data_IF_504403028997
#
_entry.id   IF_504403028997
#
_cell.length_a   1.000
_cell.length_b   1.000
_cell.length_c   1.000
_cell.angle_alpha   90.00
_cell.angle_beta   90.00
_cell.angle_gamma   90.00
#
_symmetry.space_group_name_H-M   'P 1'
#
loop_
_entity.id
_entity.type
_entity.pdbx_description
1 polymer ?
#
# COMPACT_ATOMS: atom_id res chain seq x y z
N UNK A 1 52.12 21.12 42.59
CA UNK A 1 52.50 20.61 41.28
C UNK A 1 52.51 19.14 41.38
N UNK A 2 51.77 18.89 41.74
CA UNK A 2 51.83 17.18 41.26
C UNK A 2 50.42 16.50 40.18
N UNK A 3 50.99 15.92 39.46
CA UNK A 3 50.27 15.35 38.10
C UNK A 3 49.32 13.83 38.67
N UNK A 4 48.00 14.25 39.60
CA UNK A 4 46.97 13.30 39.82
C UNK A 4 45.81 13.81 38.96
N UNK A 5 44.92 13.28 38.34
CA UNK A 5 44.05 13.01 37.89
C UNK A 5 42.93 13.81 39.12
N UNK A 6 42.06 15.33 38.33
CA UNK A 6 41.42 15.91 38.97
C UNK A 6 40.15 15.50 38.94
N UNK A 7 39.94 14.46 38.20
CA UNK A 7 38.53 13.55 38.43
C UNK A 7 38.20 12.54 38.77
N UNK A 8 37.48 12.04 39.82
CA UNK A 8 37.53 11.24 40.88
C UNK A 8 37.23 9.64 39.76
N UNK A 9 37.25 8.40 39.68
CA UNK A 9 36.74 7.11 38.93
C UNK A 9 35.43 6.81 39.99
N UNK A 10 34.98 7.46 40.44
CA UNK A 10 33.58 6.92 41.40
C UNK A 10 32.52 7.87 41.04
N UNK A 11 31.64 7.51 41.64
CA UNK A 11 30.38 8.69 41.24
C UNK A 11 30.76 9.86 41.67
N UNK A 12 30.67 11.09 40.90
CA UNK A 12 31.26 12.87 40.65
C UNK A 12 30.06 12.99 40.29
N UNK A 13 30.72 14.60 40.61
CA UNK A 13 30.20 15.85 40.20
C UNK A 13 30.35 16.94 39.36
N UNK A 14 30.37 17.69 38.39
CA UNK A 14 30.68 19.23 38.00
C UNK A 14 29.44 19.60 38.73
N UNK A 15 29.62 20.68 39.22
CA UNK A 15 28.60 21.78 39.65
C UNK A 15 28.80 23.41 39.03
N UNK A 16 28.51 24.38 38.65
CA UNK A 16 28.19 25.43 38.50
C UNK A 16 27.60 26.22 39.77
N UNK A 17 28.27 26.85 40.05
CA UNK A 17 27.70 27.77 40.92
C UNK A 17 27.54 29.37 41.08
N UNK A 18 26.55 29.92 41.01
CA UNK A 18 26.66 31.85 41.39
C UNK A 18 27.30 32.26 42.37
N UNK A 19 28.33 32.71 42.63
CA UNK A 19 28.65 33.28 43.92
C UNK A 19 30.50 33.59 44.00
N UNK A 20 30.82 34.17 44.99
CA UNK A 20 32.34 34.60 45.13
C UNK A 20 32.78 33.36 45.65
N UNK A 21 34.27 32.85 45.17
CA UNK A 21 34.81 31.63 45.52
C UNK A 21 34.91 31.09 47.37
N UNK A 22 34.80 32.37 47.78
CA UNK A 22 34.77 32.44 49.46
C UNK A 22 32.95 31.78 49.91
N UNK A 23 32.65 31.71 49.22
CA UNK A 23 30.88 31.25 49.27
C UNK A 23 31.67 29.65 49.42
N UNK A 24 32.14 29.10 48.63
CA UNK A 24 32.62 27.70 48.60
C UNK A 24 33.83 27.35 48.93
N UNK A 25 34.21 27.32 50.00
CA UNK A 25 35.34 26.55 50.79
C UNK A 25 35.47 25.10 50.55
N UNK A 26 36.78 24.72 50.24
CA UNK A 26 36.68 23.57 49.99
C UNK A 26 36.47 22.68 51.13
N UNK A 27 35.37 20.96 50.86
CA UNK A 27 34.52 20.42 51.84
C UNK A 27 33.14 21.17 52.00
N UNK A 28 32.65 22.25 51.45
CA UNK A 28 31.48 22.88 51.44
C UNK A 28 30.68 21.46 50.94
N UNK A 29 28.95 21.40 51.68
CA UNK A 29 28.37 20.21 50.94
C UNK A 29 27.27 20.40 50.19
N UNK A 30 27.24 19.91 48.77
CA UNK A 30 26.38 20.08 47.98
C UNK A 30 24.91 20.63 48.33
N UNK A 31 24.59 21.82 47.24
CA UNK A 31 23.50 22.07 47.86
C UNK A 31 23.18 22.66 46.39
N UNK A 32 21.64 22.85 46.14
CA UNK A 32 20.73 23.42 45.50
C UNK A 32 20.87 24.80 45.12
N UNK A 33 21.00 25.66 46.30
CA UNK A 33 21.12 26.92 46.74
C UNK A 33 22.09 27.49 45.36
N UNK A 34 21.91 28.04 44.60
CA UNK A 34 22.73 29.03 43.72
C UNK A 34 23.68 28.53 42.74
N UNK A 35 22.75 27.22 42.46
CA UNK A 35 23.20 26.03 41.47
C UNK A 35 22.73 26.69 40.41
N UNK A 36 23.84 27.04 39.31
CA UNK A 36 22.82 27.14 37.56
C UNK A 36 22.73 26.21 37.14
N UNK A 37 23.93 25.28 37.53
CA UNK A 37 23.50 23.62 36.20
C UNK A 37 24.65 22.45 36.87
N UNK A 38 24.30 21.25 36.85
CA UNK A 38 25.33 20.21 37.44
C UNK A 38 25.41 19.12 37.00
N UNK A 39 26.05 18.49 36.48
CA UNK A 39 26.70 16.80 35.85
C UNK A 39 26.76 15.91 36.88
N UNK A 40 26.18 15.11 37.33
CA UNK A 40 26.41 13.83 37.67
C UNK A 40 26.73 12.72 36.86
N UNK A 41 28.24 12.22 36.96
CA UNK A 41 28.64 10.89 36.42
C UNK A 41 29.22 9.86 37.00
N UNK A 42 29.40 8.88 36.59
CA UNK A 42 30.15 7.73 37.14
C UNK A 42 31.27 7.17 36.04
N UNK A 43 31.40 6.13 36.49
CA UNK A 43 32.28 4.55 35.76
C UNK A 43 32.28 3.47 35.82
N UNK A 44 30.41 3.14 35.67
CA UNK A 44 29.58 1.96 36.01
C UNK A 44 29.37 2.07 37.40
N UNK A 45 29.08 2.80 38.15
CA UNK A 45 29.30 2.59 39.43
C UNK A 45 28.01 2.97 40.00
N UNK A 46 27.25 2.34 41.31
CA UNK A 46 25.99 2.51 41.36
C UNK A 46 25.72 4.39 41.95
N UNK A 47 24.52 4.57 41.46
CA UNK A 47 24.12 6.01 41.80
C UNK A 47 24.11 6.61 42.94
N UNK A 48 24.46 8.07 42.87
CA UNK A 48 24.87 8.35 44.34
C UNK A 48 23.69 9.47 44.38
N UNK A 49 22.70 9.00 45.46
CA UNK A 49 21.77 9.51 45.74
C UNK A 49 21.96 11.24 46.63
N UNK A 50 23.12 11.05 46.97
CA UNK A 50 23.17 12.45 47.40
C UNK A 50 23.69 13.54 46.19
N UNK A 51 24.41 12.96 45.57
CA UNK A 51 24.69 13.72 43.90
C UNK A 51 23.51 14.01 43.51
N UNK A 52 22.93 12.81 43.33
CA UNK A 52 21.43 13.17 42.30
C UNK A 52 20.70 14.50 43.06
N UNK A 53 20.55 15.02 44.04
CA UNK A 53 20.33 15.95 44.60
C UNK A 53 20.54 17.55 43.94
N UNK A 54 21.18 16.87 43.19
CA UNK A 54 21.96 18.60 42.34
C UNK A 54 21.03 18.37 41.41
N UNK A 55 20.19 17.19 40.57
CA UNK A 55 19.59 17.49 39.36
C UNK A 55 18.38 17.78 39.41
N UNK A 56 17.60 17.67 38.31
CA UNK A 56 16.09 17.80 38.06
C UNK A 56 15.90 16.28 38.77
N UNK A 57 14.48 16.36 39.16
CA UNK A 57 14.06 15.50 40.00
C UNK A 57 13.67 13.94 38.23
N UNK A 58 14.30 12.85 38.55
CA UNK A 58 13.71 11.63 37.95
C UNK A 58 15.38 11.69 36.97
N UNK A 59 16.28 12.61 36.66
CA UNK A 59 17.22 12.24 35.94
C UNK A 59 18.32 11.52 36.55
N UNK A 60 18.80 10.83 35.58
CA UNK A 60 20.10 9.81 35.67
C UNK A 60 21.49 10.68 35.78
N UNK A 61 22.04 9.37 37.19
CA UNK A 61 23.64 9.40 36.91
C UNK A 61 24.27 9.38 35.66
N UNK A 62 25.16 9.63 35.16
CA UNK A 62 25.57 9.70 33.86
C UNK A 62 26.67 8.55 33.42
N UNK A 63 26.81 7.61 33.31
CA UNK A 63 27.82 6.53 33.01
C UNK A 63 28.80 6.79 32.23
N UNK A 64 30.00 7.47 32.66
CA UNK A 64 31.08 7.79 31.25
C UNK A 64 31.61 6.61 30.24
N UNK A 65 31.78 5.24 30.70
CA UNK A 65 31.80 3.84 30.61
C UNK A 65 30.49 3.49 29.31
N UNK A 66 29.12 4.34 29.45
CA UNK A 66 27.91 3.82 28.44
C UNK A 66 28.68 3.45 27.06
N UNK A 67 28.70 4.54 26.79
CA UNK A 67 29.74 4.40 25.19
C UNK A 67 30.62 3.05 24.70
N UNK A 68 31.05 2.39 25.91
CA UNK A 68 31.98 1.59 25.48
C UNK A 68 33.43 1.56 25.53
N UNK A 69 34.13 3.29 25.43
CA UNK A 69 35.10 3.53 25.04
C UNK A 69 35.31 4.87 26.50
N UNK A 70 35.19 4.59 27.75
CA UNK A 70 35.71 5.56 28.66
C UNK A 70 36.72 6.41 28.56
N UNK A 71 37.80 5.63 27.94
CA UNK A 71 39.05 6.47 27.60
C UNK A 71 39.19 7.10 26.57
N UNK A 72 38.83 7.55 25.69
CA UNK A 72 38.05 8.09 24.68
C UNK A 72 37.38 9.06 23.98
N UNK A 73 36.30 8.43 24.66
CA UNK A 73 35.10 9.41 25.24
C UNK A 73 34.88 10.18 26.07
N UNK A 74 33.89 11.25 25.68
CA UNK A 74 33.60 12.31 26.70
C UNK A 74 32.01 12.56 26.73
N UNK A 75 31.69 13.07 27.69
CA UNK A 75 30.15 13.82 28.10
C UNK A 75 29.98 14.55 27.58
N UNK A 76 29.39 14.58 26.25
CA UNK A 76 28.54 15.25 25.09
C UNK A 76 27.34 15.45 25.85
N UNK A 77 26.59 16.94 25.57
CA UNK A 77 25.23 17.42 26.40
C UNK A 77 24.48 17.33 25.41
N UNK A 78 23.35 16.74 24.30
CA UNK A 78 22.57 16.30 22.67
C UNK A 78 21.41 16.21 22.96
N UNK A 79 20.39 17.30 24.03
CA UNK A 79 19.43 17.64 24.03
C UNK A 79 19.52 19.46 24.03
N UNK A 80 18.21 20.02 24.60
CA UNK A 80 17.96 21.15 24.31
C UNK A 80 18.52 22.68 24.81
N UNK A 81 19.77 21.84 25.64
CA UNK A 81 20.28 22.65 26.85
C UNK A 81 20.01 22.68 28.04
N UNK A 82 19.05 22.12 28.69
CA UNK A 82 18.20 22.54 29.53
C UNK A 82 19.14 22.45 31.16
N UNK A 83 18.99 22.84 32.02
CA UNK A 83 20.06 23.05 33.17
C UNK A 83 19.49 21.63 33.98
N UNK A 84 20.56 21.47 34.74
CA UNK A 84 20.59 20.03 35.73
C UNK A 84 19.68 18.43 35.09
N UNK A 85 19.76 18.39 33.76
CA UNK A 85 19.02 17.64 32.86
C UNK A 85 19.94 16.73 32.26
N UNK A 86 20.45 15.89 32.82
CA UNK A 86 21.27 14.25 32.17
C UNK A 86 21.18 13.22 31.32
N UNK A 87 19.83 13.46 31.55
CA UNK A 87 19.02 12.02 30.15
C UNK A 87 19.75 12.64 29.43
N UNK A 88 19.87 13.75 28.52
CA UNK A 88 20.30 14.17 27.33
C UNK A 88 21.96 14.27 27.28
N UNK A 89 22.79 13.57 28.23
CA UNK A 89 23.85 13.60 27.74
C UNK A 89 24.40 12.24 26.80
N UNK A 90 25.31 12.30 26.28
CA UNK A 90 25.87 10.66 25.38
C UNK A 90 27.15 10.81 25.82
N UNK A 91 27.42 9.95 25.79
CA UNK A 91 28.96 9.46 25.72
C UNK A 91 29.82 9.42 24.36
N UNK A 92 30.38 10.16 23.57
CA UNK A 92 31.06 10.06 22.40
C UNK A 92 32.68 10.93 22.04
N UNK A 93 33.24 10.55 20.92
CA UNK A 93 34.42 11.25 21.01
C UNK A 93 34.67 12.73 21.15
N UNK A 94 35.51 13.25 21.64
CA UNK A 94 35.19 14.74 22.11
C UNK A 94 35.34 15.99 21.50
N UNK A 95 34.42 17.23 20.96
CA UNK A 95 34.66 17.86 20.32
C UNK A 95 35.08 19.21 21.07
N UNK A 96 35.79 19.90 21.10
CA UNK A 96 36.22 20.62 21.54
C UNK A 96 36.13 21.68 20.51
N UNK A 97 35.25 23.05 21.31
CA UNK A 97 34.68 23.93 20.43
C UNK A 97 34.10 23.99 18.94
N UNK A 98 33.89 22.59 19.06
CA UNK A 98 32.12 22.22 18.13
C UNK A 98 31.32 21.76 18.53
N UNK A 99 29.69 21.81 18.27
CA UNK A 99 28.94 20.67 18.40
C UNK A 99 29.20 19.73 18.96
N UNK A 100 28.55 19.24 19.93
CA UNK A 100 28.71 17.62 20.50
C UNK A 100 28.13 16.57 19.89
N UNK A 101 28.70 15.32 19.78
CA UNK A 101 28.31 14.75 18.77
C UNK A 101 27.34 13.56 19.50
N UNK A 102 26.20 13.70 18.93
CA UNK A 102 25.24 13.57 19.39
C UNK A 102 24.30 12.32 18.81
N UNK A 103 24.76 12.04 17.43
CA UNK A 103 24.19 11.12 16.76
C UNK A 103 23.02 11.10 16.05
N UNK A 104 23.05 10.89 14.65
CA UNK A 104 21.85 10.54 14.10
C UNK A 104 20.83 9.29 14.70
N UNK A 105 19.41 9.20 14.47
CA UNK A 105 18.79 8.28 14.23
C UNK A 105 17.74 8.30 13.48
N UNK A 106 18.02 6.83 12.39
CA UNK A 106 16.85 7.15 11.42
C UNK A 106 16.25 6.14 10.95
N UNK A 107 15.26 6.21 11.45
CA UNK A 107 13.81 5.39 10.99
C UNK A 107 13.24 4.66 9.14
N UNK A 108 13.40 4.13 9.36
CA UNK A 108 13.02 4.22 7.60
C UNK A 108 11.26 2.95 7.39
N UNK A 109 10.74 3.50 6.64
CA UNK A 109 9.08 2.50 6.37
C UNK A 109 9.15 2.64 5.29
N UNK A 110 8.61 1.76 4.64
CA UNK A 110 7.80 1.25 3.52
C UNK A 110 6.46 0.83 3.32
N UNK A 111 5.72 1.40 2.24
CA UNK A 111 4.30 1.00 2.08
C UNK A 111 4.22 1.23 0.84
N UNK A 112 2.76 -0.09 0.35
CA UNK A 112 2.53 0.25 -1.25
C UNK A 112 1.16 0.88 -1.58
N UNK A 113 1.14 1.45 -2.65
CA UNK A 113 0.13 2.05 -3.28
C UNK A 113 -1.41 1.36 -3.71
N UNK A 114 -1.42 -0.17 -3.22
CA UNK A 114 -2.97 -0.80 -3.24
C UNK A 114 -2.20 -2.31 -3.30
N UNK A 115 -3.10 -2.76 -2.36
CA UNK A 115 -2.70 -4.52 -1.66
C UNK A 115 -4.19 -4.65 -1.80
N UNK A 116 -4.71 -5.90 -2.84
CA UNK A 116 -3.87 -6.67 -3.84
C UNK A 116 -3.39 -5.58 -4.51
N UNK A 117 -2.83 -6.07 -5.66
CA UNK A 117 -2.38 -4.94 -7.09
C UNK A 117 -2.51 -6.29 -8.11
N UNK A 118 -2.94 -6.15 -9.51
CA UNK A 118 -2.99 -7.21 -10.73
C UNK A 118 -1.96 -7.52 -11.08
N UNK A 119 -1.57 -8.31 -11.62
CA UNK A 119 -0.60 -9.15 -12.32
C UNK A 119 -0.32 -7.75 -13.41
N UNK A 120 1.08 -7.44 -14.01
CA UNK A 120 1.01 -6.25 -15.23
C UNK A 120 0.98 -5.62 -15.00
N UNK A 121 -0.03 -4.45 -13.46
CA UNK A 121 -0.32 -3.29 -13.84
C UNK A 121 0.57 -2.79 -13.23
N UNK A 122 0.60 -1.23 -13.14
CA UNK A 122 1.43 -0.53 -12.35
C UNK A 122 1.31 0.06 -10.87
N UNK A 123 2.14 0.04 -10.32
CA UNK A 123 1.87 0.37 -8.60
C UNK A 123 3.13 0.83 -7.80
N UNK A 124 3.23 1.59 -6.72
CA UNK A 124 4.41 2.48 -6.51
C UNK A 124 4.43 1.65 -4.76
N UNK A 125 6.06 1.59 -4.28
CA UNK A 125 6.15 1.51 -2.89
C UNK A 125 6.27 3.30 -2.54
N UNK A 126 6.38 3.69 -1.50
CA UNK A 126 6.85 4.77 -0.74
C UNK A 126 7.30 4.28 0.55
N UNK A 127 8.99 4.89 -0.13
CA UNK A 127 10.00 4.85 0.99
C UNK A 127 9.65 6.30 1.70
N UNK A 128 9.84 5.97 2.70
CA UNK A 128 9.54 7.39 4.25
C UNK A 128 11.12 7.14 4.74
N UNK A 129 11.80 8.34 5.23
CA UNK A 129 13.03 8.06 6.24
C UNK A 129 12.57 9.29 7.10
N UNK A 130 12.86 9.71 8.60
CA UNK A 130 12.67 10.51 9.74
C UNK A 130 13.57 9.86 10.41
N UNK A 131 14.48 11.64 10.74
CA UNK A 131 15.54 11.40 11.76
C UNK A 131 15.08 12.09 13.15
N UNK A 132 14.75 11.15 14.08
CA UNK A 132 14.40 10.73 15.34
C UNK A 132 15.45 11.21 16.35
N UNK A 133 16.91 11.37 15.37
CA UNK A 133 18.66 11.32 16.85
C UNK A 133 18.65 13.46 16.90
N UNK A 134 18.97 13.52 17.98
CA UNK A 134 19.36 15.10 18.10
C UNK A 134 20.25 15.76 17.05
N UNK A 135 20.72 14.80 16.04
CA UNK A 135 21.99 15.48 15.31
C UNK A 135 21.57 15.13 13.49
N UNK A 136 22.16 16.31 12.57
CA UNK A 136 21.73 15.73 11.42
C UNK A 136 22.41 14.61 11.00
N UNK A 137 21.76 13.54 9.79
CA UNK A 137 22.23 12.63 8.96
C UNK A 137 22.83 13.06 8.20
N UNK A 138 24.19 12.69 8.02
CA UNK A 138 24.72 12.44 6.73
C UNK A 138 25.36 11.39 6.15
N UNK A 139 25.21 11.20 4.70
CA UNK A 139 25.35 9.95 3.68
C UNK A 139 24.45 8.83 3.83
N UNK A 140 23.70 9.71 3.41
CA UNK A 140 22.34 8.29 3.70
C UNK A 140 22.46 7.54 2.27
N UNK A 141 22.61 6.26 2.52
CA UNK A 141 22.61 4.90 1.68
C UNK A 141 21.54 4.23 2.07
N UNK A 142 20.54 4.60 0.74
CA UNK A 142 19.29 3.15 0.64
C UNK A 142 19.45 2.11 -0.18
N UNK A 143 19.46 1.12 -0.14
CA UNK A 143 19.37 -0.03 -0.82
C UNK A 143 17.84 -0.77 -0.86
N UNK A 144 17.39 -1.00 -1.86
CA UNK A 144 16.00 -1.47 -1.78
C UNK A 144 16.17 -2.83 -3.12
N UNK A 145 15.78 -3.58 -2.16
CA UNK A 145 16.00 -5.24 -3.27
C UNK A 145 14.46 -5.40 -3.81
N UNK A 146 14.23 -4.91 -5.24
CA UNK A 146 13.25 -5.31 -5.47
C UNK A 146 12.70 -6.86 -5.93
N UNK A 147 11.40 -7.06 -5.05
CA UNK A 147 11.00 -8.14 -5.40
C UNK A 147 11.35 -9.25 -6.81
N UNK A 148 11.20 -10.75 -7.04
CA UNK A 148 11.46 -11.08 -8.20
C UNK A 148 10.32 -10.85 -9.04
N UNK A 149 10.65 -10.82 -10.50
CA UNK A 149 9.44 -10.43 -11.46
C UNK A 149 8.81 -9.19 -11.30
N UNK A 150 9.25 -8.36 -10.63
CA UNK A 150 9.09 -6.74 -10.20
C UNK A 150 9.93 -5.84 -11.82
N UNK A 151 9.02 -4.92 -12.45
CA UNK A 151 9.67 -4.20 -13.30
C UNK A 151 9.83 -2.91 -12.73
N UNK A 152 11.12 -2.44 -12.66
CA UNK A 152 11.50 -0.97 -12.42
C UNK A 152 10.72 -0.25 -13.66
N UNK A 153 9.87 1.19 -13.30
CA UNK A 153 9.90 2.27 -13.90
C UNK A 153 10.78 3.45 -13.72
N UNK A 154 10.71 3.78 -12.31
CA UNK A 154 11.16 4.80 -11.81
C UNK A 154 11.19 5.34 -10.05
N UNK A 155 12.49 5.93 -9.71
CA UNK A 155 12.05 6.55 -8.44
C UNK A 155 12.70 7.79 -8.33
N UNK A 156 11.61 8.58 -8.07
CA UNK A 156 11.60 10.10 -7.92
C UNK A 156 11.28 10.59 -6.12
N UNK A 157 11.79 11.30 -5.83
CA UNK A 157 11.87 12.03 -4.35
C UNK A 157 12.69 13.57 -4.48
N UNK A 158 12.33 14.59 -3.66
CA UNK A 158 13.41 15.62 -3.66
C UNK A 158 14.88 15.54 -2.90
N UNK A 159 15.78 15.97 -3.22
CA UNK A 159 17.15 15.81 -3.01
C UNK A 159 17.60 14.09 -2.97
N UNK A 160 16.85 13.26 -3.68
CA UNK A 160 17.04 11.89 -3.61
C UNK A 160 18.40 11.84 -5.42
N UNK A 161 18.99 11.41 -5.34
CA UNK A 161 19.93 10.53 -6.33
C UNK A 161 19.94 9.25 -6.53
N UNK A 162 18.97 8.04 -7.47
CA UNK A 162 19.09 7.00 -7.48
C UNK A 162 19.66 6.54 -8.64
N UNK A 163 20.27 5.05 -8.33
CA UNK A 163 20.88 4.01 -9.77
C UNK A 163 20.11 2.97 -9.69
N UNK A 164 19.38 3.35 -10.85
CA UNK A 164 18.23 2.02 -11.48
C UNK A 164 18.88 0.71 -11.20
N UNK A 165 18.22 -0.22 -10.71
CA UNK A 165 18.49 -1.90 -10.99
C UNK A 165 19.43 -2.01 -12.31
N UNK A 166 20.37 -2.86 -12.40
CA UNK A 166 21.08 -3.53 -13.70
C UNK A 166 20.49 -4.83 -13.67
N UNK A 167 20.08 -5.32 -15.06
CA UNK A 167 19.25 -6.23 -15.42
C UNK A 167 19.85 -7.74 -14.63
N UNK A 168 20.83 -7.19 -14.10
CA UNK A 168 21.38 -9.30 -13.20
C UNK A 168 21.06 -9.03 -11.62
N UNK A 169 20.85 -7.91 -11.48
CA UNK A 169 20.80 -7.35 -10.11
C UNK A 169 19.11 -6.34 -9.79
N UNK A 170 18.81 -7.50 -9.27
CA UNK A 170 17.17 -6.20 -8.68
C UNK A 170 17.16 -5.40 -7.76
N UNK A 171 18.54 -4.65 -7.75
CA UNK A 171 18.60 -3.60 -6.68
C UNK A 171 18.47 -1.91 -6.78
N UNK A 172 17.95 -1.29 -6.50
CA UNK A 172 17.54 0.16 -6.43
C UNK A 172 18.27 0.55 -5.65
N UNK A 173 19.59 1.24 -5.99
CA UNK A 173 20.24 2.39 -4.73
C UNK A 173 20.29 3.65 -4.93
N UNK A 174 19.59 4.56 -3.84
CA UNK A 174 19.82 5.62 -3.62
C UNK A 174 20.15 6.40 -2.63
N UNK A 175 20.42 8.16 -2.45
CA UNK A 175 21.42 8.67 -1.69
C UNK A 175 20.29 9.59 -1.40
N UNK A 176 21.28 10.48 -0.14
CA UNK A 176 20.54 11.41 0.18
C UNK A 176 21.37 12.35 1.10
N UNK A 177 22.04 13.14 0.73
CA UNK A 177 23.09 14.03 1.41
C UNK A 177 23.43 14.55 3.06
N UNK A 178 22.04 14.41 3.32
CA UNK A 178 21.71 14.63 5.01
C UNK A 178 20.11 14.96 4.93
N UNK A 179 19.39 14.77 6.56
CA UNK A 179 18.56 14.37 6.53
C UNK A 179 18.24 15.70 8.14
N UNK A 180 18.07 16.74 8.17
CA UNK A 180 18.15 17.36 9.90
C UNK A 180 17.14 16.58 10.41
N UNK A 181 17.24 16.76 12.08
CA UNK A 181 16.64 16.27 12.70
C UNK A 181 15.19 16.60 12.97
N UNK A 182 14.43 16.20 13.13
CA UNK A 182 12.59 15.93 13.04
C UNK A 182 12.28 16.17 11.65
N UNK A 183 12.89 15.98 10.44
CA UNK A 183 12.50 16.30 9.26
C UNK A 183 12.13 14.76 8.83
N UNK A 184 10.75 14.47 7.77
CA UNK A 184 10.27 13.60 7.00
C UNK A 184 11.01 13.56 5.98
N UNK A 185 11.50 12.53 4.74
CA UNK A 185 11.51 12.40 3.55
C UNK A 185 10.99 11.64 2.98
N UNK A 186 11.02 11.43 1.54
CA UNK A 186 10.15 10.24 1.10
C UNK A 186 10.49 9.92 -0.28
N UNK A 187 10.81 8.95 -0.38
CA UNK A 187 11.18 8.55 -2.31
C UNK A 187 9.90 7.62 -2.17
N UNK A 188 9.08 7.77 -3.88
CA UNK A 188 8.38 7.18 -4.83
C UNK A 188 9.05 6.33 -5.81
N UNK A 189 9.07 4.97 -5.58
CA UNK A 189 9.48 4.24 -6.60
C UNK A 189 8.22 3.32 -7.22
N UNK A 190 8.11 3.85 -8.70
CA UNK A 190 7.25 3.94 -9.20
C UNK A 190 7.69 1.79 -10.08
N UNK A 191 6.52 0.94 -9.78
CA UNK A 191 7.09 -0.36 -10.44
C UNK A 191 5.96 -1.03 -11.20
N UNK A 192 5.80 -2.05 -12.35
CA UNK A 192 5.28 -2.77 -12.53
C UNK A 192 5.43 -4.17 -12.14
N UNK A 193 3.66 -4.55 -11.54
CA UNK A 193 3.48 -6.00 -10.93
C UNK A 193 4.28 -7.19 -11.85
N UNK A 194 5.06 -8.40 -11.15
CA UNK A 194 4.89 -9.28 -11.75
C UNK A 194 3.60 -9.82 -12.89
N UNK A 195 4.04 -11.26 -13.49
CA UNK A 195 2.97 -11.68 -14.90
C UNK A 195 2.56 -12.54 -13.56
N UNK A 196 2.97 -13.01 -12.68
CA UNK A 196 2.64 -14.37 -11.90
C UNK A 196 1.74 -13.62 -10.31
N UNK A 197 0.88 -14.44 -9.80
CA UNK A 197 0.23 -14.15 -8.82
C UNK A 197 1.27 -14.79 -7.76
N UNK A 198 0.48 -13.94 -6.23
CA UNK A 198 1.68 -14.64 -5.14
C UNK A 198 1.72 -13.55 -4.64
N UNK A 199 2.32 -13.82 -3.12
CA UNK A 199 2.92 -12.53 -2.11
C UNK A 199 4.52 -12.50 -2.56
N UNK A 200 4.75 -10.82 -2.88
CA UNK A 200 6.30 -10.75 -2.98
C UNK A 200 6.23 -9.59 -2.03
N UNK A 201 7.75 -9.86 -1.80
CA UNK A 201 8.25 -9.02 -0.48
C UNK A 201 9.00 -7.55 -0.95
N UNK A 202 9.05 -6.97 -1.32
CA UNK A 202 10.09 -5.89 -1.08
C UNK A 202 10.92 -5.56 0.54
N UNK A 203 11.91 -5.30 0.15
CA UNK A 203 13.42 -5.09 1.82
C UNK A 203 13.93 -3.68 1.27
N UNK A 204 13.79 -2.67 1.73
CA UNK A 204 14.74 -1.65 2.32
C UNK A 204 15.65 -1.68 3.42
N UNK A 205 16.68 -1.63 3.05
CA UNK A 205 17.91 -1.25 3.86
C UNK A 205 18.57 0.29 4.24
N UNK A 206 18.49 0.52 5.10
CA UNK A 206 19.55 2.10 5.26
C UNK A 206 20.83 1.69 5.70
N UNK A 207 22.01 2.63 5.05
CA UNK A 207 23.29 2.70 5.98
C UNK A 207 23.22 4.17 6.27
N UNK A 208 23.72 4.89 7.02
CA UNK A 208 24.42 6.12 7.33
C UNK A 208 25.54 5.83 8.26
N UNK A 209 26.00 7.40 8.30
CA UNK A 209 26.94 7.73 9.79
C UNK A 209 26.65 6.69 10.80
N UNK A 210 26.95 6.83 12.31
CA UNK A 210 26.92 5.70 13.34
C UNK A 210 25.24 6.73 13.55
N UNK A 211 24.52 5.33 13.82
CA UNK A 211 23.20 5.33 14.02
C UNK A 211 23.33 4.05 15.39
N UNK A 212 22.87 5.39 16.54
CA UNK A 212 22.23 4.13 17.81
C UNK A 212 21.63 3.23 17.91
N UNK A 213 20.39 3.23 16.61
CA UNK A 213 19.34 1.61 16.51
C UNK A 213 19.03 1.68 15.25
N UNK A 214 20.56 0.51 14.60
CA UNK A 214 20.45 -0.14 13.74
C UNK A 214 18.96 -0.94 13.21
N UNK A 215 18.16 -1.55 14.39
CA UNK A 215 17.09 -2.14 14.47
C UNK A 215 15.89 -1.45 13.28
N UNK A 216 16.16 -0.11 13.35
CA UNK A 216 15.25 0.82 12.51
C UNK A 216 15.56 1.16 11.31
N UNK A 217 16.56 0.46 10.93
CA UNK A 217 17.70 0.39 9.52
C UNK A 217 17.12 -0.12 8.49
N UNK A 218 15.81 -0.82 8.76
CA UNK A 218 15.02 -1.71 7.73
C UNK A 218 13.72 -1.96 7.50
N UNK A 219 13.24 -1.95 6.59
CA UNK A 219 11.62 -2.02 6.39
C UNK A 219 11.57 -2.84 5.65
N UNK A 220 10.43 -3.77 5.67
CA UNK A 220 9.74 -4.75 4.68
C UNK A 220 8.08 -4.34 4.50
N UNK A 221 8.04 -4.75 3.05
CA UNK A 221 6.47 -4.57 2.94
C UNK A 221 6.34 -5.91 1.99
N UNK A 222 5.23 -6.52 2.34
CA UNK A 222 4.68 -7.51 1.48
C UNK A 222 3.37 -7.17 0.65
N UNK A 223 2.96 -7.65 -0.42
CA UNK A 223 2.35 -7.20 -1.12
C UNK A 223 1.84 -8.54 -1.92
N UNK A 224 0.56 -8.49 -2.06
CA UNK A 224 -0.26 -10.03 -2.52
C UNK A 224 -0.58 -9.16 -4.17
N UNK A 225 -0.22 -10.38 -5.07
CA UNK A 225 -0.28 -10.24 -6.36
C UNK A 225 -1.18 -11.02 -6.92
N UNK A 226 -2.28 -10.82 -7.32
CA UNK A 226 -3.74 -11.83 -7.77
C UNK A 226 -3.57 -11.14 -9.29
N UNK A 227 -3.81 -12.58 -9.49
CA UNK A 227 -3.91 -12.47 -11.20
C UNK A 227 -5.22 -11.81 -11.52
N UNK A 228 -4.99 -10.72 -12.00
CA UNK A 228 -5.66 -9.64 -12.25
C UNK A 228 -7.03 -9.99 -12.98
N UNK A 229 -8.26 -10.46 -12.24
CA UNK A 229 -9.16 -11.26 -12.53
C UNK A 229 -8.95 -9.81 -13.86
N UNK A 230 -9.79 -10.41 -15.12
CA UNK A 230 -9.61 -9.73 -16.73
C UNK A 230 -9.80 -8.25 -16.08
N UNK A 231 -9.35 -7.21 -16.75
CA UNK A 231 -10.02 -6.14 -16.73
C UNK A 231 -11.02 -6.41 -18.27
N UNK A 232 -12.34 -7.35 -17.65
CA UNK A 232 -13.13 -7.55 -18.43
C UNK A 232 -13.66 -6.06 -18.48
N UNK A 233 -14.12 -5.43 -19.42
CA UNK A 233 -14.73 -3.97 -19.53
C UNK A 233 -15.71 -4.45 -19.35
N UNK A 234 -16.32 -5.14 -18.31
CA UNK A 234 -17.63 -5.48 -18.24
C UNK A 234 -18.12 -4.62 -16.80
N UNK A 235 -19.38 -4.49 -16.65
CA UNK A 235 -20.00 -4.32 -16.08
C UNK A 235 -21.03 -5.21 -15.43
N UNK A 236 -20.70 -5.98 -13.98
CA UNK A 236 -21.60 -6.89 -13.60
C UNK A 236 -22.11 -6.44 -12.48
N UNK A 237 -24.15 -6.02 -12.73
CA UNK A 237 -24.89 -6.11 -11.73
C UNK A 237 -26.02 -6.62 -11.88
N UNK A 238 -27.02 -6.19 -10.92
CA UNK A 238 -28.27 -6.60 -10.86
C UNK A 238 -29.22 -5.19 -10.87
N UNK A 239 -30.72 -5.75 -11.28
CA UNK A 239 -31.79 -4.91 -11.32
C UNK A 239 -32.91 -5.36 -10.78
N UNK A 240 -33.57 -4.73 -9.72
CA UNK A 240 -34.99 -5.15 -9.59
C UNK A 240 -35.91 -5.00 -10.65
N UNK A 241 -37.07 -5.86 -11.40
CA UNK A 241 -37.43 -5.41 -12.23
C UNK A 241 -39.30 -5.70 -12.04
N UNK A 242 -40.10 -5.12 -12.61
CA UNK A 242 -41.71 -5.95 -12.62
C UNK A 242 -41.94 -6.06 -14.08
N UNK A 243 -43.20 -5.75 -14.50
CA UNK A 243 -43.69 -5.99 -15.87
C UNK A 243 -43.80 -5.25 -17.04
N UNK A 244 -43.15 -3.69 -16.21
CA UNK A 244 -43.07 -2.77 -16.53
C UNK A 244 -41.35 -2.48 -16.87
N UNK A 245 -41.56 -1.52 -18.22
CA UNK A 245 -40.11 -1.43 -18.49
C UNK A 245 -39.46 -0.54 -18.17
N UNK A 246 -38.30 -1.35 -17.34
CA UNK A 246 -37.27 0.19 -16.29
C UNK A 246 -35.80 0.43 -17.25
N UNK A 247 -35.52 1.57 -17.39
CA UNK A 247 -33.86 2.40 -17.49
C UNK A 247 -33.39 1.51 -16.58
N UNK A 248 -32.20 0.76 -17.17
CA UNK A 248 -30.92 0.82 -15.93
C UNK A 248 -29.97 1.55 -16.81
N UNK A 249 -29.47 2.08 -16.09
CA UNK A 249 -27.89 3.36 -16.45
C UNK A 249 -26.58 2.47 -16.16
N UNK A 250 -25.73 2.24 -17.16
CA UNK A 250 -24.54 1.80 -16.41
C UNK A 250 -23.54 2.67 -15.74
N UNK A 251 -22.51 2.09 -15.18
CA UNK A 251 -21.74 2.44 -14.17
C UNK A 251 -20.62 3.42 -14.42
N UNK A 252 -20.56 2.99 -15.92
CA UNK A 252 -19.64 3.47 -17.08
C UNK A 252 -20.01 3.82 -18.18
N UNK A 253 -19.72 4.61 -18.90
CA UNK A 253 -20.49 5.04 -20.36
C UNK A 253 -19.03 4.05 -21.58
N UNK A 254 -20.03 3.07 -22.43
CA UNK A 254 -18.98 2.62 -23.28
C UNK A 254 -18.90 3.25 -25.22
N UNK A 255 -17.63 2.82 -25.38
CA UNK A 255 -17.67 3.77 -26.51
C UNK A 255 -18.30 2.98 -28.08
N UNK A 256 -19.17 1.96 -28.18
CA UNK A 256 -19.74 1.08 -28.75
C UNK A 256 -21.18 0.84 -27.78
N UNK A 257 -22.02 0.89 -28.47
CA UNK A 257 -23.66 -0.31 -27.76
C UNK A 257 -22.55 -1.91 -27.17
N UNK A 258 -22.69 -1.84 -26.46
CA UNK A 258 -22.30 -3.23 -25.53
C UNK A 258 -23.63 -4.22 -26.12
N UNK A 259 -23.49 -5.76 -25.13
CA UNK A 259 -23.83 -6.80 -25.66
C UNK A 259 -24.31 -6.81 -24.09
N UNK A 260 -25.82 -7.55 -23.69
CA UNK A 260 -26.15 -7.66 -22.11
C UNK A 260 -26.32 -8.89 -21.92
N UNK A 261 -25.67 -9.79 -21.27
CA UNK A 261 -25.71 -10.86 -21.20
C UNK A 261 -26.46 -11.26 -19.23
N UNK A 262 -27.82 -11.06 -19.76
CA UNK A 262 -29.19 -11.61 -18.24
C UNK A 262 -28.73 -12.81 -17.55
N UNK A 263 -28.44 -12.98 -16.59
CA UNK A 263 -29.24 -14.08 -15.81
C UNK A 263 -30.25 -14.20 -15.20
N UNK A 264 -30.49 -15.26 -15.00
CA UNK A 264 -31.78 -15.78 -14.32
C UNK A 264 -32.24 -14.80 -13.04
N UNK A 265 -33.85 -14.96 -13.57
CA UNK A 265 -34.05 -13.54 -12.41
C UNK A 265 -34.45 -14.80 -10.93
N UNK A 266 -35.24 -14.02 -10.29
CA UNK A 266 -35.03 -14.53 -8.67
C UNK A 266 -36.50 -15.34 -8.72
N UNK A 267 -36.50 -16.20 -7.91
CA UNK A 267 -38.31 -16.41 -7.93
C UNK A 267 -38.83 -15.97 -6.55
N UNK A 268 -39.33 -14.56 -6.66
CA UNK A 268 -40.15 -14.39 -5.57
C UNK A 268 -42.06 -14.19 -6.38
N UNK A 269 -41.96 -14.32 -7.11
CA UNK A 269 -43.18 -15.31 -7.74
C UNK A 269 -43.26 -16.55 -8.05
N UNK A 270 -44.29 -17.58 -8.43
CA UNK A 270 -44.31 -18.69 -8.80
C UNK A 270 -44.69 -18.42 -10.57
N UNK A 271 -44.90 -17.54 -10.73
CA UNK A 271 -45.55 -17.47 -12.03
C UNK A 271 -44.49 -17.81 -12.86
N UNK A 272 -44.66 -18.28 -13.78
CA UNK A 272 -43.19 -18.42 -14.82
C UNK A 272 -43.15 -17.30 -16.09
N UNK A 273 -41.92 -16.78 -16.57
CA UNK A 273 -41.75 -15.95 -17.31
C UNK A 273 -40.47 -15.98 -17.62
N UNK A 274 -40.19 -14.92 -18.35
CA UNK A 274 -38.66 -14.64 -18.99
C UNK A 274 -38.62 -12.84 -18.73
N UNK A 275 -36.85 -12.78 -18.87
CA UNK A 275 -36.60 -11.46 -18.64
C UNK A 275 -35.94 -10.89 -20.53
N UNK A 276 -36.65 -9.93 -20.36
CA UNK A 276 -36.72 -9.33 -21.37
C UNK A 276 -36.03 -7.87 -21.98
N UNK A 277 -34.79 -7.47 -22.49
CA UNK A 277 -34.47 -6.03 -22.70
C UNK A 277 -34.56 -6.06 -23.62
N UNK A 278 -34.29 -4.71 -24.20
CA UNK A 278 -34.35 -3.74 -25.48
C UNK A 278 -33.43 -1.95 -25.63
N UNK A 279 -33.82 -1.39 -26.32
CA UNK A 279 -33.16 -0.20 -26.45
C UNK A 279 -31.70 0.19 -25.47
N UNK A 280 -30.78 -0.94 -26.31
CA UNK A 280 -29.45 -0.58 -25.46
C UNK A 280 -28.68 -0.09 -26.00
N UNK A 281 -28.24 1.33 -25.86
CA UNK A 281 -27.39 2.32 -25.73
C UNK A 281 -25.37 2.16 -25.20
N UNK A 282 -25.13 3.02 -25.63
CA UNK A 282 -23.71 3.20 -25.02
C UNK A 282 -23.74 3.54 -23.51
N UNK A 283 -24.90 3.84 -22.97
CA UNK A 283 -24.91 4.54 -21.39
C UNK A 283 -26.36 4.05 -20.48
N UNK A 284 -26.91 2.80 -21.65
CA UNK A 284 -28.11 2.49 -20.63
C UNK A 284 -28.65 1.06 -21.37
N UNK A 285 -29.50 0.21 -21.26
CA UNK A 285 -30.82 -0.37 -21.44
C UNK A 285 -31.89 -0.68 -20.79
N UNK A 286 -33.20 -1.07 -21.55
CA UNK A 286 -34.00 -1.32 -20.85
C UNK A 286 -34.71 -2.77 -20.75
N UNK A 287 -35.18 -3.58 -18.85
CA UNK A 287 -35.03 -4.28 -18.78
C UNK A 287 -36.54 -4.33 -18.12
N UNK A 288 -37.02 -6.10 -17.98
CA UNK A 288 -38.29 -6.41 -17.50
C UNK A 288 -38.25 -7.49 -17.29
N UNK A 289 -39.30 -8.19 -16.41
CA UNK A 289 -39.49 -9.48 -16.53
C UNK A 289 -40.92 -9.25 -17.24
N UNK A 290 -41.06 -10.61 -17.86
CA UNK A 290 -42.45 -10.57 -18.28
C UNK A 290 -42.93 -12.41 -18.27
N UNK A 291 -44.02 -12.45 -17.22
CA UNK A 291 -45.24 -13.88 -17.69
C UNK A 291 -45.34 -14.10 -19.13
N UNK A 292 -45.63 -15.29 -18.75
CA UNK A 292 -46.55 -16.36 -20.06
C UNK A 292 -47.69 -15.48 -20.46
N UNK A 293 -47.96 -14.99 -21.83
CA UNK A 293 -49.21 -14.52 -21.92
C UNK A 293 -50.34 -14.90 -21.74
N UNK A 294 -50.50 -16.42 -21.13
CA UNK A 294 -52.02 -16.56 -20.84
C UNK A 294 -51.94 -16.02 -19.02
N UNK A 295 -51.14 -15.48 -18.48
CA UNK A 295 -51.04 -15.40 -17.19
C UNK A 295 -51.90 -14.07 -17.20
N UNK A 296 -52.05 -13.53 -15.94
CA UNK A 296 -52.61 -12.18 -15.45
C UNK A 296 -52.09 -10.83 -15.54
N UNK A 297 -50.04 -11.16 -15.98
CA UNK A 297 -49.47 -10.09 -15.59
C UNK A 297 -49.01 -9.51 -14.46
N UNK A 298 -49.42 -9.91 -13.11
CA UNK A 298 -49.35 -9.92 -11.92
C UNK A 298 -48.36 -10.92 -10.95
N UNK A 299 -46.40 -9.49 -10.97
CA UNK A 299 -45.93 -10.96 -10.00
C UNK A 299 -45.44 -9.63 -9.91
N UNK A 300 -44.56 -10.04 -8.09
CA UNK A 300 -43.82 -9.17 -7.59
C UNK A 300 -42.49 -9.08 -8.38
N UNK A 301 -41.57 -8.21 -7.76
CA UNK A 301 -40.36 -7.59 -8.28
C UNK A 301 -39.66 -8.67 -8.35
N UNK A 302 -38.91 -9.36 -9.10
CA UNK A 302 -37.60 -9.96 -9.58
C UNK A 302 -36.40 -9.52 -9.63
N UNK A 303 -35.10 -9.93 -9.08
CA UNK A 303 -33.63 -9.02 -9.04
C UNK A 303 -33.34 -9.84 -10.45
N UNK A 304 -33.09 -9.27 -11.27
CA UNK A 304 -32.03 -10.19 -12.44
C UNK A 304 -30.48 -9.80 -12.46
N UNK A 305 -29.63 -10.59 -11.68
CA UNK A 305 -28.09 -10.25 -12.39
C UNK A 305 -27.71 -10.13 -14.16
N UNK A 306 -26.80 -9.07 -14.21
CA UNK A 306 -26.73 -9.09 -15.91
C UNK A 306 -24.78 -8.64 -16.02
N UNK A 307 -24.58 -8.96 -16.60
CA UNK A 307 -23.37 -8.46 -17.03
C UNK A 307 -23.36 -7.58 -18.69
N UNK A 308 -22.67 -7.15 -18.76
CA UNK A 308 -22.37 -5.52 -20.08
C UNK A 308 -20.87 -6.19 -20.42
N UNK A 309 -20.88 -5.77 -21.55
CA UNK A 309 -19.28 -6.10 -22.60
C UNK A 309 -19.47 -5.67 -23.56
N UNK A 310 -18.43 -5.11 -24.35
CA UNK A 310 -18.33 -4.71 -25.75
C UNK A 310 -18.10 -6.21 -26.48
N UNK A 311 -18.26 -6.15 -27.48
CA UNK A 311 -18.02 -6.83 -28.94
C UNK A 311 -16.64 -7.30 -28.66
N UNK A 312 -16.32 -8.99 -28.85
CA UNK A 312 -14.90 -8.57 -29.25
C UNK A 312 -14.20 -10.54 -28.32
N UNK A 313 -12.98 -10.64 -28.79
CA UNK A 313 -12.09 -11.41 -28.25
C UNK A 313 -11.47 -11.44 -27.19
N UNK A 314 -12.11 -12.21 -26.20
CA UNK A 314 -10.91 -11.87 -24.28
C UNK A 314 -10.48 -13.05 -24.38
N UNK A 315 -8.90 -13.26 -24.52
CA UNK A 315 -8.60 -14.10 -23.38
C UNK A 315 -8.05 -13.13 -22.27
N UNK A 316 -8.65 -14.68 -20.93
CA UNK A 316 -8.52 -13.95 -19.95
C UNK A 316 -7.55 -14.83 -18.89
N UNK A 317 -7.26 -14.52 -17.39
CA UNK A 317 -6.21 -14.40 -16.97
C UNK A 317 -6.47 -15.58 -16.24
N UNK A 318 -7.48 -16.47 -16.23
CA UNK A 318 -8.15 -18.20 -15.71
C UNK A 318 -7.52 -19.13 -17.14
N UNK A 319 -6.87 -18.29 -18.13
CA UNK A 319 -6.47 -19.01 -19.44
C UNK A 319 -7.94 -19.40 -20.39
N UNK A 320 -8.92 -18.79 -20.00
CA UNK A 320 -9.86 -19.28 -20.51
C UNK A 320 -10.16 -18.41 -21.80
N UNK A 321 -10.72 -18.32 -22.93
CA UNK A 321 -11.11 -17.69 -24.03
C UNK A 321 -12.54 -17.19 -24.23
N UNK A 322 -12.60 -16.25 -24.11
CA UNK A 322 -14.48 -15.59 -24.13
C UNK A 322 -14.51 -15.08 -25.72
N UNK A 323 -15.58 -15.03 -26.43
CA UNK A 323 -16.31 -14.67 -27.86
C UNK A 323 -17.38 -13.77 -26.92
N UNK A 324 -17.53 -12.58 -27.65
CA UNK A 324 -19.05 -11.64 -26.97
C UNK A 324 -19.27 -11.06 -28.68
N UNK A 325 -20.36 -11.26 -28.78
CA UNK A 325 -21.23 -10.59 -29.94
C UNK A 325 -22.65 -10.56 -30.09
N UNK A 326 -22.86 -10.36 -31.10
CA UNK A 326 -24.64 -10.13 -31.74
C UNK A 326 -24.91 -11.03 -32.98
N UNK A 327 -25.79 -11.87 -32.75
CA UNK A 327 -26.52 -12.08 -34.35
C UNK A 327 -28.15 -12.14 -34.07
N UNK A 328 -28.58 -12.37 -35.55
CA UNK A 328 -29.74 -12.08 -35.99
C UNK A 328 -30.30 -13.54 -36.37
N UNK A 329 -31.20 -13.76 -36.15
CA UNK A 329 -32.68 -15.18 -36.29
C UNK A 329 -33.48 -14.59 -36.35
N UNK A 330 -34.64 -15.19 -37.53
CA UNK A 330 -36.21 -14.98 -37.90
C UNK A 330 -36.56 -16.12 -37.94
N UNK A 331 -37.83 -15.53 -37.38
CA UNK A 331 -39.61 -16.73 -37.70
C UNK A 331 -39.02 -18.28 -36.51
N UNK A 332 -40.19 -18.49 -36.36
CA UNK A 332 -40.70 -19.57 -34.79
C UNK A 332 -40.21 -20.56 -35.33
N UNK A 333 -39.32 -20.91 -34.18
CA UNK A 333 -38.31 -22.56 -34.54
C UNK A 333 -37.75 -22.55 -36.01
N UNK A 334 -37.36 -21.45 -36.51
CA UNK A 334 -36.20 -21.64 -37.55
C UNK A 334 -34.68 -21.69 -37.36
N UNK A 335 -33.99 -22.35 -37.43
CA UNK A 335 -32.78 -23.10 -36.82
C UNK A 335 -31.76 -22.24 -37.86
N UNK A 336 -30.63 -21.64 -37.53
CA UNK A 336 -29.61 -20.83 -38.33
C UNK A 336 -28.48 -21.14 -37.75
N UNK A 337 -27.13 -21.76 -38.41
CA UNK A 337 -26.31 -22.06 -38.31
C UNK A 337 -25.25 -20.62 -37.84
N UNK A 338 -24.99 -19.92 -36.52
CA UNK A 338 -24.10 -19.30 -36.12
C UNK A 338 -22.70 -19.72 -35.89
N UNK A 339 -21.71 -18.75 -36.70
CA UNK A 339 -19.98 -19.74 -36.26
C UNK A 339 -19.58 -18.29 -35.86
N UNK A 340 -18.18 -18.95 -34.56
CA UNK A 340 -17.54 -18.18 -33.83
C UNK A 340 -17.04 -17.18 -35.07
N UNK A 341 -16.07 -16.12 -34.62
CA UNK A 341 -15.02 -15.48 -35.28
C UNK A 341 -13.91 -16.62 -35.59
N UNK A 342 -13.33 -17.15 -34.87
CA UNK A 342 -12.67 -18.01 -34.40
C UNK A 342 -13.21 -19.38 -33.93
N UNK A 343 -12.07 -20.69 -34.16
CA UNK A 343 -12.53 -22.10 -33.45
C UNK A 343 -12.06 -21.48 -32.43
N UNK A 344 -12.40 -22.46 -31.19
CA UNK A 344 -12.26 -22.23 -29.50
C UNK A 344 -11.26 -23.58 -29.93
N UNK A 345 -10.38 -23.63 -28.98
CA UNK A 345 -9.37 -24.64 -28.38
C UNK A 345 -10.67 -26.14 -28.05
N UNK A 346 -11.85 -25.88 -27.61
CA UNK A 346 -12.37 -27.12 -27.43
C UNK A 346 -13.92 -26.55 -27.58
N UNK A 347 -14.94 -27.46 -26.88
CA UNK A 347 -15.96 -26.91 -27.14
C UNK A 347 -16.18 -25.61 -25.70
N UNK A 348 -16.81 -24.66 -25.77
CA UNK A 348 -17.46 -23.80 -25.24
C UNK A 348 -18.80 -23.85 -24.43
N UNK A 349 -18.31 -22.84 -23.39
CA UNK A 349 -20.15 -22.64 -22.87
C UNK A 349 -20.73 -21.40 -23.73
N UNK A 350 -21.50 -21.66 -23.93
CA UNK A 350 -22.75 -20.62 -24.28
C UNK A 350 -24.08 -19.55 -23.43
N UNK A 351 -24.05 -18.56 -23.06
CA UNK A 351 -24.90 -17.86 -22.85
C UNK A 351 -25.52 -17.21 -24.38
N UNK A 352 -27.10 -16.89 -24.29
CA UNK A 352 -27.65 -16.17 -25.30
C UNK A 352 -28.62 -15.04 -24.32
N UNK A 353 -29.11 -14.31 -24.50
CA UNK A 353 -29.93 -13.10 -24.23
C UNK A 353 -30.67 -12.45 -25.76
N UNK A 354 -31.74 -12.41 -25.53
CA UNK A 354 -32.44 -11.79 -26.93
C UNK A 354 -31.94 -10.28 -26.62
N UNK A 355 -31.20 -9.50 -27.56
CA UNK A 355 -30.51 -7.76 -27.15
C UNK A 355 -31.56 -7.10 -27.61
N UNK A 356 -33.08 -7.49 -28.49
CA UNK A 356 -34.19 -7.16 -29.30
C UNK A 356 -34.85 -7.66 -29.60
N UNK A 357 -36.57 -7.70 -29.85
CA UNK A 357 -37.23 -8.19 -30.54
C UNK A 357 -38.27 -7.70 -31.22
N UNK A 358 -38.62 -7.97 -32.31
CA UNK A 358 -39.79 -7.42 -32.93
C UNK A 358 -41.16 -7.72 -32.71
N UNK A 359 -41.41 -9.03 -31.54
CA UNK A 359 -42.52 -9.65 -31.18
C UNK A 359 -42.58 -8.80 -29.86
N UNK A 360 -44.20 -7.81 -29.93
CA UNK A 360 -44.75 -6.78 -29.24
C UNK A 360 -45.63 -7.30 -28.10
N UNK A 361 -46.32 -9.11 -28.07
CA UNK A 361 -46.95 -9.34 -27.01
C UNK A 361 -46.42 -10.62 -26.57
N UNK A 362 -46.05 -11.71 -27.45
CA UNK A 362 -45.54 -13.00 -26.97
C UNK A 362 -44.34 -13.00 -26.63
N UNK A 363 -43.80 -13.61 -25.30
CA UNK A 363 -42.55 -13.34 -24.98
C UNK A 363 -41.76 -14.70 -25.87
N UNK A 364 -40.78 -14.16 -25.91
CA UNK A 364 -39.94 -15.19 -27.11
C UNK A 364 -39.05 -15.56 -26.23
N UNK A 365 -38.47 -16.74 -26.37
CA UNK A 365 -37.67 -17.81 -25.97
C UNK A 365 -36.19 -17.73 -27.04
N UNK A 366 -34.23 -17.80 -26.69
CA UNK A 366 -33.74 -18.16 -27.51
C UNK A 366 -33.21 -19.73 -26.61
N UNK A 367 -33.42 -20.96 -28.36
CA UNK A 367 -32.54 -21.70 -27.89
C UNK A 367 -31.35 -22.16 -29.13
N UNK A 368 -30.44 -23.11 -28.25
CA UNK A 368 -29.45 -23.14 -29.22
C UNK A 368 -29.36 -24.79 -29.18
N UNK A 369 -28.64 -25.34 -29.88
CA UNK A 369 -28.21 -26.72 -30.37
C UNK A 369 -26.77 -26.95 -31.04
N UNK A 370 -26.05 -28.49 -31.25
CA UNK A 370 -25.31 -28.73 -32.20
C UNK A 370 -23.84 -27.55 -31.74
N UNK A 371 -23.31 -27.91 -30.52
CA UNK A 371 -22.93 -26.69 -30.14
C UNK A 371 -21.21 -27.33 -30.29
N UNK A 372 -20.25 -26.75 -31.18
CA UNK A 372 -19.40 -27.67 -31.23
C UNK A 372 -17.89 -26.42 -31.17
N UNK A 373 -16.33 -26.28 -31.47
CA UNK A 373 -15.49 -25.65 -31.28
C UNK A 373 -15.72 -24.49 -32.52
N UNK A 374 -16.55 -24.76 -33.73
CA UNK A 374 -16.55 -23.61 -34.90
C UNK A 374 -17.91 -22.59 -34.89
N UNK A 375 -18.67 -23.19 -34.17
CA UNK A 375 -20.26 -22.75 -33.44
C UNK A 375 -21.13 -23.28 -33.04
N UNK A 376 -22.62 -22.62 -33.44
CA UNK A 376 -23.82 -23.53 -33.07
C UNK A 376 -25.21 -23.19 -33.88
N UNK A 377 -26.02 -24.28 -33.88
CA UNK A 377 -27.13 -23.26 -34.02
C UNK A 377 -27.95 -22.98 -33.55
N UNK A 378 -29.31 -22.08 -33.60
CA UNK A 378 -29.89 -21.19 -32.38
C UNK A 378 -31.28 -20.41 -33.38
N UNK A 379 -32.45 -20.46 -32.73
CA UNK A 379 -33.57 -20.11 -33.30
C UNK A 379 -34.25 -19.81 -32.05
N UNK A 380 -35.82 -18.88 -32.60
CA UNK A 380 -36.54 -18.33 -31.36
C UNK A 380 -37.41 -19.41 -31.61
N UNK A 381 -38.21 -18.72 -30.28
CA UNK A 381 -39.28 -19.95 -29.60
C UNK A 381 -40.58 -18.40 -29.03
N UNK A 382 -41.49 -18.96 -29.18
CA UNK A 382 -42.78 -18.21 -29.16
C UNK A 382 -43.52 -19.04 -27.85
N UNK A 383 -43.97 -18.59 -26.51
CA UNK A 383 -44.14 -19.12 -25.79
C UNK A 383 -45.55 -18.78 -25.56
#
# INVERSE_FOLDING_TARGET
>A
MSESNWLANDAAAVALYIGKASDFPEGTSVTPIKLLDALVYDTDDPDDTGLLALLNPEQPQINEAGGGDAASHSNGRCGKGEIRQTEDYRQAAPSPGAPNHCQADIAISLTESADPVNTDTEFSYTLTLNNAGPDIASTLQVVNTLPEGIRFLSATGTDWTCTPPVQSENTLSCQLANLAVGVATTLTINVKAPETAGEITNQATLTTTVDPNEANNTATEITTVEIGGPSIPAELASQSVSKDWQAVSFSKSYQTTPIIIAGPASSNDLEPGVVRLRNVTPSSFELRFQEWYYLDGKHDQETVPYLVMEAGRYPMSDGSLWEVGQFTVSGTAQWKDIHFDQAFPGQPRLFLTLQTTKAVVQPVTVRAKDITSNGFAAALFEE
#
